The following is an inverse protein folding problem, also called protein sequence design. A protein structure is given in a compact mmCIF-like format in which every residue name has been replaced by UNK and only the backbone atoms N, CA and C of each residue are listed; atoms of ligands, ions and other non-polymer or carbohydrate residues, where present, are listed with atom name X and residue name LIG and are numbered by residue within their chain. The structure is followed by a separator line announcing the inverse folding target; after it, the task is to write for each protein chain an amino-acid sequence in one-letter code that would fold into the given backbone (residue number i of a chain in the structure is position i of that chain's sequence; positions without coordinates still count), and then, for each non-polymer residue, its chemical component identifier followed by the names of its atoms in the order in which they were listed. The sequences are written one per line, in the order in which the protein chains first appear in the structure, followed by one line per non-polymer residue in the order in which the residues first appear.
data_IF_248665670636
#
_entry.id   IF_248665670636
#
_cell.length_a   1.000
_cell.length_b   1.000
_cell.length_c   1.000
_cell.angle_alpha   90.00
_cell.angle_beta   90.00
_cell.angle_gamma   90.00
#
_symmetry.space_group_name_H-M   'P 1'
#
loop_
_entity.id
_entity.type
_entity.pdbx_description
1 polymer ?
#
# COMPACT_ATOMS: atom_id res chain seq x y z
N UNK A 1 -1.68 -8.12 15.94
CA UNK A 1 -0.33 -7.12 15.66
C UNK A 1 -0.19 -6.74 14.44
N UNK A 2 -0.33 -5.42 14.09
CA UNK A 2 -0.35 -4.04 14.58
C UNK A 2 -1.22 -2.81 14.42
N UNK A 3 -1.86 -2.91 15.70
CA UNK A 3 -2.69 -1.58 15.07
C UNK A 3 -2.01 -0.43 15.63
N UNK A 4 -0.82 0.12 14.95
CA UNK A 4 -0.17 1.49 15.18
C UNK A 4 -1.76 2.52 14.26
N UNK A 5 -2.43 3.47 15.19
CA UNK A 5 -2.83 4.67 15.16
C UNK A 5 -2.45 5.61 14.77
N UNK A 6 -1.78 5.56 13.30
CA UNK A 6 -1.86 6.76 12.98
C UNK A 6 -2.20 7.62 12.71
N UNK A 7 -2.23 9.32 12.66
CA UNK A 7 -2.87 10.49 12.50
C UNK A 7 -2.83 10.39 10.89
N UNK A 8 -3.48 10.59 10.57
CA UNK A 8 -3.69 10.96 8.88
C UNK A 8 -2.15 12.03 8.37
N UNK A 9 -1.99 13.05 9.00
CA UNK A 9 -0.81 13.44 8.79
C UNK A 9 0.42 12.59 9.45
N UNK A 10 0.66 12.12 9.87
CA UNK A 10 1.85 11.02 10.27
C UNK A 10 2.01 9.84 9.53
N UNK A 11 0.81 9.53 9.18
CA UNK A 11 0.27 8.73 7.78
C UNK A 11 1.10 9.27 6.24
N UNK A 12 0.95 10.20 6.06
CA UNK A 12 1.10 11.66 5.27
C UNK A 12 3.19 11.57 4.95
N UNK A 13 3.28 12.25 6.21
CA UNK A 13 4.98 12.08 6.36
C UNK A 13 5.43 11.13 5.94
N UNK A 14 5.10 9.58 6.66
CA UNK A 14 5.73 8.72 6.66
C UNK A 14 5.56 7.68 5.28
N UNK A 15 5.23 8.36 4.46
CA UNK A 15 5.09 7.66 3.02
C UNK A 15 5.41 8.62 2.40
N UNK A 16 6.01 9.64 2.67
CA UNK A 16 6.45 11.09 2.00
C UNK A 16 7.56 10.71 1.12
N UNK A 17 7.35 10.05 0.37
CA UNK A 17 8.65 9.63 -0.98
C UNK A 17 8.50 9.53 -1.88
N UNK A 18 9.28 9.11 -3.29
CA UNK A 18 9.56 9.11 -4.57
C UNK A 18 8.85 7.31 -4.57
N UNK A 19 7.96 6.99 -5.21
CA UNK A 19 7.05 6.06 -5.43
C UNK A 19 6.86 5.42 -7.11
N UNK A 20 7.93 4.41 -7.49
CA UNK A 20 7.58 4.53 -8.98
C UNK A 20 6.40 3.96 -9.21
N UNK A 21 5.48 3.09 -8.21
CA UNK A 21 3.80 2.56 -8.61
C UNK A 21 3.03 2.88 -7.58
N UNK A 22 1.92 3.59 -7.23
CA UNK A 22 0.95 3.35 -6.65
C UNK A 22 -0.26 2.30 -7.19
N UNK A 23 -0.81 1.62 -6.19
CA UNK A 23 -1.75 0.55 -6.19
C UNK A 23 -2.84 0.63 -5.34
N UNK A 24 -4.26 1.02 -6.02
CA UNK A 24 -5.42 1.60 -5.30
C UNK A 24 -6.11 0.11 -5.09
N UNK A 25 -6.26 -0.22 -4.31
CA UNK A 25 -7.44 -1.52 -3.91
C UNK A 25 -6.68 -2.60 -3.80
N UNK A 26 -6.77 -3.66 -2.44
CA UNK A 26 -5.97 -4.30 -2.07
C UNK A 26 -6.64 -5.87 -1.91
N UNK A 27 -7.87 -6.29 -2.83
CA UNK A 27 -8.30 -7.20 -3.55
C UNK A 27 -7.18 -8.20 -3.87
N UNK A 28 -7.46 -9.50 -4.54
CA UNK A 28 -6.89 -10.53 -5.21
C UNK A 28 -5.66 -9.40 -6.24
N UNK A 29 -6.41 -9.41 -7.21
CA UNK A 29 -5.82 -8.27 -8.77
C UNK A 29 -4.69 -7.28 -7.82
N UNK A 30 -4.79 -6.68 -6.91
CA UNK A 30 -4.23 -5.09 -6.19
C UNK A 30 -3.25 -5.78 -5.59
N UNK A 31 -3.50 -7.18 -4.74
CA UNK A 31 -1.94 -7.84 -3.84
C UNK A 31 -1.32 -8.78 -5.16
N UNK A 32 -1.84 -9.04 -6.07
CA UNK A 32 -0.91 -9.30 -7.17
C UNK A 32 -0.23 -8.83 -7.87
N UNK A 33 -0.23 -7.51 -8.58
CA UNK A 33 0.32 -6.54 -8.88
C UNK A 33 1.64 -5.59 -7.82
N UNK A 34 1.08 -5.55 -6.76
CA UNK A 34 1.85 -5.06 -5.84
C UNK A 34 3.48 -5.89 -5.63
N UNK A 35 2.82 -7.10 -5.30
CA UNK A 35 3.65 -8.23 -4.65
C UNK A 35 4.36 -8.61 -6.38
N UNK A 36 4.28 -8.63 -7.65
CA UNK A 36 5.23 -8.23 -8.82
C UNK A 36 5.71 -7.19 -9.19
N UNK A 37 5.07 -6.32 -8.69
CA UNK A 37 6.44 -4.86 -8.95
C UNK A 37 7.27 -4.65 -7.81
N UNK A 38 7.17 -5.05 -6.75
CA UNK A 38 7.78 -5.15 -5.89
C UNK A 38 9.46 -6.70 -5.98
N UNK A 39 8.72 -7.66 -6.83
CA UNK A 39 9.63 -8.72 -6.71
C UNK A 39 10.26 -8.00 -7.93
N UNK A 40 10.32 -7.10 -9.04
CA UNK A 40 11.13 -6.42 -9.89
C UNK A 40 11.93 -5.48 -9.58
N UNK A 41 11.64 -5.07 -8.34
CA UNK A 41 12.50 -3.94 -7.67
C UNK A 41 11.57 -2.65 -7.52
N UNK A 42 10.65 -2.24 -7.92
CA UNK A 42 10.03 -0.96 -7.86
C UNK A 42 9.53 -0.56 -6.15
N UNK A 43 9.67 0.70 -6.01
CA UNK A 43 8.98 1.24 -4.88
C UNK A 43 7.58 1.26 -4.95
N UNK A 44 6.72 0.30 -4.51
CA UNK A 44 5.86 0.30 -5.02
C UNK A 44 5.06 0.47 -3.11
N UNK A 45 3.76 1.35 -3.31
CA UNK A 45 2.48 1.36 -2.38
C UNK A 45 1.11 0.83 -2.73
N UNK A 46 0.52 0.30 -1.78
CA UNK A 46 -0.69 -0.33 -1.90
C UNK A 46 -1.53 0.25 -1.15
N UNK A 47 -2.98 1.05 -1.37
CA UNK A 47 -3.55 1.75 -0.26
C UNK A 47 -4.94 0.67 -0.55
N UNK A 48 -5.44 0.41 0.62
CA UNK A 48 -7.13 -0.18 0.69
C UNK A 48 -7.81 1.06 1.81
N UNK A 49 -8.88 1.39 1.16
CA UNK A 49 -9.91 1.72 1.70
C UNK A 49 -10.25 1.29 3.31
N UNK A 50 -10.45 -0.10 3.11
CA UNK A 50 -11.05 -0.74 4.60
C UNK A 50 -9.99 -1.80 4.74
N UNK A 51 -10.30 -2.81 4.38
CA UNK A 51 -9.52 -3.71 5.41
C UNK A 51 -9.16 -4.38 3.74
N UNK A 52 -7.44 -5.51 3.81
CA UNK A 52 -7.45 -6.23 2.42
C UNK A 52 -8.44 -7.44 1.90
N UNK A 53 -8.58 -8.07 0.77
CA UNK A 53 -9.67 -8.52 0.36
C UNK A 53 -11.07 -8.52 0.81
N UNK A 54 -12.24 -7.03 1.32
CA UNK A 54 -12.91 -6.63 1.61
C UNK A 54 -13.66 -6.90 1.05
N UNK A 55 -13.48 -7.45 -0.49
CA UNK A 55 -14.24 -7.21 -1.97
C UNK A 55 -14.95 -8.21 -1.97
#
# INVERSE_FOLDING_TARGET
MLNKQYSRDSLWEAIDQQWDLIVIGGGITGAGIFREACRIGLKTLLVEQRDFSWG
#
